data_IF_440027699940
#
_entry.id   IF_440027699940
#
_cell.length_a   1.000
_cell.length_b   1.000
_cell.length_c   1.000
_cell.angle_alpha   90.00
_cell.angle_beta   90.00
_cell.angle_gamma   90.00
#
_symmetry.space_group_name_H-M   'P 1'
#
loop_
_entity.id
_entity.type
_entity.pdbx_description
1 polymer ?
#
# COMPACT_ATOMS: atom_id res chain seq x y z
N UNK A 1 -4.21 7.75 14.82
CA UNK A 1 -3.92 8.56 13.93
C UNK A 1 -2.79 9.35 13.02
N UNK A 2 -2.42 9.77 13.78
CA UNK A 2 -0.95 10.55 13.59
C UNK A 2 0.09 9.83 12.90
N UNK A 3 -0.11 8.04 13.33
CA UNK A 3 0.76 7.16 13.16
C UNK A 3 0.62 7.03 11.66
N UNK A 4 -0.45 7.04 11.40
CA UNK A 4 -0.55 6.35 9.72
C UNK A 4 -0.05 7.68 8.40
N UNK A 5 -0.25 9.09 8.87
CA UNK A 5 0.26 9.88 8.21
C UNK A 5 1.75 9.95 8.25
N UNK A 6 2.47 9.67 9.61
CA UNK A 6 4.09 9.63 9.62
C UNK A 6 4.57 8.36 8.56
N UNK A 7 3.65 7.34 8.93
CA UNK A 7 3.92 6.06 8.13
C UNK A 7 4.08 6.50 6.85
N UNK A 8 2.89 6.93 6.18
CA UNK A 8 2.40 6.98 4.91
C UNK A 8 3.33 7.95 3.94
N UNK A 9 3.70 9.20 5.31
CA UNK A 9 4.56 9.97 4.16
C UNK A 9 6.15 9.43 4.41
N UNK A 10 6.38 8.34 5.51
CA UNK A 10 8.05 8.16 4.98
C UNK A 10 8.03 6.76 4.28
N UNK A 11 6.63 6.09 4.24
CA UNK A 11 7.00 5.19 2.87
C UNK A 11 6.95 6.08 1.68
N UNK A 12 6.04 6.69 1.42
CA UNK A 12 6.03 7.40 0.43
C UNK A 12 7.24 8.11 -0.52
N UNK A 13 7.82 9.26 0.44
CA UNK A 13 9.10 10.21 0.17
C UNK A 13 10.20 9.47 -0.66
N UNK A 14 10.84 8.10 0.00
CA UNK A 14 11.56 7.14 -0.59
C UNK A 14 11.28 6.23 -1.65
N UNK A 15 9.96 5.83 -2.28
CA UNK A 15 9.39 5.46 -3.38
C UNK A 15 9.45 6.22 -4.65
N UNK A 16 8.97 7.94 -3.86
CA UNK A 16 9.14 8.41 -5.08
C UNK A 16 10.66 9.10 -5.41
N UNK A 17 11.31 9.31 -4.72
CA UNK A 17 13.07 9.80 -4.80
C UNK A 17 14.18 8.59 -5.05
N UNK A 18 13.67 7.48 -4.65
CA UNK A 18 14.77 6.19 -4.88
C UNK A 18 13.95 5.13 -5.62
N UNK A 19 13.36 5.49 -6.65
CA UNK A 19 11.90 4.57 -7.17
C UNK A 19 12.73 3.21 -7.97
N UNK A 20 13.93 3.94 -8.83
CA UNK A 20 14.59 2.84 -9.26
C UNK A 20 15.56 1.86 -8.52
N UNK A 21 16.04 2.38 -7.92
CA UNK A 21 17.04 1.42 -6.71
C UNK A 21 16.05 0.47 -5.82
N UNK A 22 14.52 0.91 -5.84
CA UNK A 22 13.20 -0.07 -5.09
C UNK A 22 13.10 -0.99 -5.86
N UNK A 23 12.96 -0.39 -7.13
CA UNK A 23 13.22 -1.64 -7.87
C UNK A 23 14.00 -2.25 -8.36
N UNK A 24 15.34 -2.24 -8.54
CA UNK A 24 16.36 -2.97 -8.40
C UNK A 24 15.94 -4.05 -7.24
N UNK A 25 15.93 -3.30 -6.20
CA UNK A 25 15.73 -4.44 -4.93
C UNK A 25 14.85 -5.27 -4.71
N UNK A 26 13.36 -5.00 -5.88
CA UNK A 26 12.30 -5.66 -5.60
C UNK A 26 13.08 -6.84 -6.84
N UNK A 27 12.97 -6.48 -7.88
CA UNK A 27 13.40 -7.57 -9.04
C UNK A 27 14.48 -8.86 -8.23
N UNK A 28 15.36 -8.24 -7.49
CA UNK A 28 16.78 -9.13 -7.11
C UNK A 28 15.86 -10.29 -6.04
N UNK A 29 15.08 -9.91 -5.20
CA UNK A 29 13.92 -10.30 -4.48
C UNK A 29 13.14 -11.44 -5.25
N UNK A 30 12.57 -10.43 -6.34
CA UNK A 30 11.30 -11.57 -7.00
C UNK A 30 12.01 -12.75 -8.02
N UNK A 31 13.27 -12.56 -8.24
CA UNK A 31 14.09 -13.79 -9.40
C UNK A 31 14.07 -14.76 -8.68
N UNK A 32 13.68 -15.12 -6.97
CA UNK A 32 13.74 -16.27 -6.31
C UNK A 32 12.20 -16.73 -6.87
N UNK A 33 11.93 -17.89 -7.37
CA UNK A 33 10.60 -17.80 -7.47
C UNK A 33 9.88 -19.14 -5.93
N UNK A 34 10.46 -18.78 -5.17
CA UNK A 34 9.73 -18.93 -3.65
C UNK A 34 8.85 -17.81 -3.87
N UNK A 35 9.96 -16.18 -3.87
CA UNK A 35 9.13 -15.08 -3.63
C UNK A 35 8.19 -14.43 -4.15
N UNK A 36 7.67 -15.04 -5.63
CA UNK A 36 6.64 -15.04 -6.13
C UNK A 36 5.37 -15.56 -5.37
N UNK A 37 5.54 -17.05 -5.05
CA UNK A 37 4.35 -17.92 -4.26
C UNK A 37 4.04 -17.02 -2.93
N UNK A 38 5.21 -16.46 -2.49
CA UNK A 38 4.83 -15.46 -1.22
C UNK A 38 4.40 -14.09 -1.44
N UNK A 39 4.63 -13.54 -2.75
CA UNK A 39 3.80 -12.38 -2.73
C UNK A 39 2.36 -12.22 -3.25
N UNK A 40 2.17 -13.93 -4.17
CA UNK A 40 0.80 -14.04 -3.69
C UNK A 40 0.09 -14.46 -2.31
N UNK A 41 0.45 -15.27 -1.80
CA UNK A 41 -0.03 -15.65 -0.65
C UNK A 41 0.04 -14.21 0.25
N UNK A 42 1.08 -13.45 0.47
CA UNK A 42 0.98 -12.35 1.30
C UNK A 42 -0.49 -10.96 0.49
N UNK A 43 -0.84 -10.95 -0.87
CA UNK A 43 -1.51 -10.06 -1.60
C UNK A 43 -2.99 -10.93 -1.23
N UNK A 44 -3.14 -12.03 -1.27
CA UNK A 44 -4.18 -12.81 -0.62
C UNK A 44 -4.71 -12.70 1.17
N UNK A 45 -3.38 -12.32 1.71
CA UNK A 45 -3.63 -12.46 3.26
C UNK A 45 -3.95 -10.77 3.32
N UNK A 46 -3.29 -9.82 2.31
CA UNK A 46 -3.97 -8.46 2.60
C UNK A 46 -5.55 -8.15 2.34
N UNK A 47 -5.74 -9.47 1.10
CA UNK A 47 -7.43 -9.29 0.46
C UNK A 47 -8.07 -9.52 1.73
N UNK A 48 -7.72 -10.33 2.55
CA UNK A 48 -8.53 -10.72 3.71
C UNK A 48 -8.63 -9.64 4.81
N UNK A 49 -7.16 -8.65 4.84
CA UNK A 49 -7.21 -7.51 5.60
C UNK A 49 -8.42 -6.92 5.23
N UNK A 50 -8.35 -6.21 3.78
CA UNK A 50 -9.58 -5.71 3.76
C UNK A 50 -11.24 -5.90 3.66
N UNK A 51 -11.50 -6.84 3.48
CA UNK A 51 -12.42 -7.46 3.93
C UNK A 51 -13.11 -7.61 5.01
N UNK A 52 -11.99 -7.57 6.41
CA UNK A 52 -12.01 -7.31 7.48
C UNK A 52 -12.40 -6.18 7.92
N UNK A 53 -11.44 -5.44 7.15
CA UNK A 53 -12.33 -3.40 7.93
C UNK A 53 -13.53 -3.37 7.01
N UNK A 54 -13.67 -3.54 5.97
CA UNK A 54 -14.82 -3.68 5.08
C UNK A 54 -16.18 -4.09 5.93
N UNK A 55 -16.15 -5.12 6.60
CA UNK A 55 -16.70 -5.58 7.79
C UNK A 55 -17.21 -5.13 9.01
N UNK A 56 -15.94 -4.24 9.55
CA UNK A 56 -15.85 -3.29 10.69
C UNK A 56 -16.53 -2.31 10.27
N UNK A 57 -16.07 -1.67 8.97
CA UNK A 57 -17.01 -0.12 8.28
C UNK A 57 -19.00 -0.62 8.46
N UNK A 58 -18.94 -1.35 8.10
CA UNK A 58 -20.30 -1.66 8.50
C UNK A 58 -20.95 -2.69 9.82
N UNK A 59 -20.14 -2.62 10.69
CA UNK A 59 -20.74 -3.23 12.11
C UNK A 59 -20.78 -2.25 12.87
N UNK A 60 -20.80 -2.35 13.76
CA UNK A 60 -21.73 -1.62 15.01
C UNK A 60 -20.38 -0.46 15.19
N UNK A 61 -18.95 -0.26 15.17
CA UNK A 61 -18.09 0.22 15.29
C UNK A 61 -18.22 1.14 14.53
N UNK A 62 -19.02 1.60 13.55
CA UNK A 62 -19.50 2.82 12.47
C UNK A 62 -18.29 3.30 11.87
N UNK A 63 -18.69 4.57 11.01
CA UNK A 63 -18.04 5.20 9.90
C UNK A 63 -17.00 5.89 10.49
N UNK A 64 -16.19 5.26 11.26
CA UNK A 64 -14.99 5.90 12.45
C UNK A 64 -13.78 6.13 10.99
N UNK A 65 -13.32 7.20 10.76
CA UNK A 65 -12.79 7.77 9.35
C UNK A 65 -11.05 7.22 9.53
N UNK A 66 -10.79 6.52 10.49
CA UNK A 66 -9.36 5.55 10.67
C UNK A 66 -9.85 4.41 10.02
N UNK A 67 -10.93 3.43 9.78
CA UNK A 67 -11.53 2.65 9.52
C UNK A 67 -11.41 2.67 7.88
N UNK A 68 -11.57 4.09 7.17
CA UNK A 68 -11.94 4.14 5.80
C UNK A 68 -10.60 4.52 5.42
N UNK A 69 -9.86 4.90 6.16
CA UNK A 69 -7.97 4.82 5.67
C UNK A 69 -7.46 3.94 6.05
N UNK A 70 -7.74 2.97 6.99
CA UNK A 70 -6.92 1.68 6.85
C UNK A 70 -7.94 0.47 5.56
N UNK A 71 -9.48 0.50 4.98
CA UNK A 71 -9.33 0.23 3.86
C UNK A 71 -8.66 0.79 2.73
N UNK A 72 -8.59 2.07 2.57
CA UNK A 72 -7.48 2.49 1.30
C UNK A 72 -6.44 1.95 1.53
N UNK A 73 -6.02 2.24 2.43
CA UNK A 73 -4.33 1.81 3.10
C UNK A 73 -4.22 -0.14 2.41
N UNK A 74 -5.36 -0.89 3.15
CA UNK A 74 -5.22 -2.08 2.73
C UNK A 74 -5.30 -2.48 1.08
N UNK A 75 -6.11 -1.58 0.18
CA UNK A 75 -6.59 -1.85 -1.22
C UNK A 75 -5.25 -1.48 -1.56
N UNK A 76 -4.31 -0.71 -1.51
CA UNK A 76 -3.26 0.18 -2.24
C UNK A 76 -2.51 -1.29 -1.86
N UNK A 77 -2.22 -1.68 -1.02
CA UNK A 77 -1.06 -2.62 -0.25
C UNK A 77 -1.35 -4.01 -1.29
N UNK A 78 -2.92 -4.53 -1.59
CA UNK A 78 -3.28 -5.60 -1.87
C UNK A 78 -2.79 -5.46 -3.59
N UNK A 79 -3.10 -4.21 -3.97
CA UNK A 79 -3.13 -4.16 -5.70
C UNK A 79 -1.48 -4.15 -5.79
N UNK A 80 -0.44 -3.18 -5.06
CA UNK A 80 0.67 -3.68 -4.79
C UNK A 80 1.17 -5.00 -5.66
N UNK A 81 1.07 -5.82 -4.06
CA UNK A 81 1.01 -7.69 -3.84
C UNK A 81 1.12 -8.07 -5.51
N UNK A 82 -0.06 -7.38 -5.91
CA UNK A 82 -0.63 -7.78 -6.68
C UNK A 82 -0.18 -7.84 -8.10
N UNK A 83 0.36 -6.46 -8.31
CA UNK A 83 0.95 -5.83 -9.38
C UNK A 83 1.84 -6.12 -9.57
N UNK A 84 2.89 -6.24 -8.37
CA UNK A 84 4.32 -6.87 -8.37
C UNK A 84 4.56 -8.59 -8.94
N UNK A 85 3.79 -9.29 -8.61
CA UNK A 85 3.43 -10.45 -8.98
C UNK A 85 2.97 -10.57 -10.62
N UNK A 86 2.15 -9.84 -10.94
CA UNK A 86 2.21 -9.96 -12.69
C UNK A 86 3.27 -9.26 -13.66
N UNK A 87 3.90 -7.62 -12.34
CA UNK A 87 4.77 -7.88 -13.83
C UNK A 87 6.14 -7.52 -12.96
N UNK A 88 7.32 -8.56 -12.99
CA UNK A 88 8.30 -8.05 -12.29
C UNK A 88 9.63 -7.75 -13.01
N UNK A 89 9.23 -7.05 -13.85
CA UNK A 89 10.07 -6.16 -14.99
C UNK A 89 10.75 -4.72 -13.94
N UNK A 90 11.90 -4.19 -14.42
CA UNK A 90 12.86 -2.81 -13.53
C UNK A 90 11.45 -1.52 -13.89
N UNK A 91 11.01 -1.75 -15.62
CA UNK A 91 10.15 -0.51 -15.73
C UNK A 91 9.30 -0.34 -15.07
N UNK A 92 8.07 -1.42 -15.31
CA UNK A 92 7.02 -1.86 -14.53
C UNK A 92 7.03 -1.30 -13.18
N UNK A 93 8.22 -1.79 -11.97
CA UNK A 93 8.40 -1.71 -11.03
C UNK A 93 8.45 -0.24 -10.33
N UNK A 94 9.71 0.27 -10.77
CA UNK A 94 9.71 2.05 -11.47
C UNK A 94 8.38 2.70 -11.57
N UNK A 95 7.79 2.20 -12.60
CA UNK A 95 6.39 2.98 -12.70
C UNK A 95 5.34 2.58 -11.08
N UNK A 96 5.04 1.47 -10.95
CA UNK A 96 4.40 1.51 -9.59
C UNK A 96 4.76 1.79 -8.62
N UNK A 97 6.22 2.10 -7.71
CA UNK A 97 6.84 2.45 -7.01
C UNK A 97 6.75 3.91 -6.84
N UNK A 98 6.91 4.86 -8.16
CA UNK A 98 6.25 6.17 -8.41
C UNK A 98 4.84 6.38 -7.90
N UNK A 99 4.15 5.29 -8.79
CA UNK A 99 2.32 5.39 -8.53
C UNK A 99 2.02 5.55 -7.38
N UNK A 100 2.89 4.53 -6.49
CA UNK A 100 2.24 4.03 -5.29
C UNK A 100 3.10 5.09 -4.36
N UNK A 101 4.33 5.63 -4.22
CA UNK A 101 4.87 6.88 -3.37
C UNK A 101 3.90 7.75 -3.71
N UNK A 102 3.22 8.53 -4.94
CA UNK A 102 2.03 8.97 -5.32
C UNK A 102 0.98 9.12 -4.26
N UNK A 103 0.33 7.70 -4.24
CA UNK A 103 -0.56 7.44 -3.75
C UNK A 103 -0.95 7.57 -2.06
N UNK A 104 -0.05 6.93 -1.41
CA UNK A 104 0.59 7.38 -0.08
C UNK A 104 0.78 8.37 0.61
N UNK A 105 1.58 9.19 -0.10
CA UNK A 105 1.51 10.79 0.27
C UNK A 105 0.11 11.80 -0.10
N UNK A 106 -0.19 11.22 -1.04
CA UNK A 106 -2.04 11.36 -1.15
C UNK A 106 -2.57 11.22 -0.01
N UNK A 107 -2.46 9.95 0.27
CA UNK A 107 -3.36 9.31 1.37
C UNK A 107 -2.94 9.93 2.78
N UNK A 108 -1.33 10.19 2.81
CA UNK A 108 -1.06 10.91 3.99
C UNK A 108 -1.65 12.20 3.95
N UNK A 109 -1.95 13.55 3.12
CA UNK A 109 -2.04 14.47 2.82
C UNK A 109 -3.74 14.37 3.57
N UNK A 110 -4.40 13.27 2.79
CA UNK A 110 -5.77 13.12 2.19
C UNK A 110 -6.51 12.86 3.92
N UNK A 111 -5.32 11.88 4.65
CA UNK A 111 -5.42 11.24 6.35
C UNK A 111 -5.56 12.80 6.81
N UNK A 112 -4.39 13.53 6.73
CA UNK A 112 -4.28 14.77 7.86
C UNK A 112 -5.57 15.82 7.38
N UNK A 113 -5.72 16.21 6.20
CA UNK A 113 -6.97 17.21 5.90
C UNK A 113 -8.18 16.40 6.44
N UNK A 114 -8.62 15.30 6.51
CA UNK A 114 -9.82 14.94 7.33
C UNK A 114 -9.62 14.61 9.00
N UNK A 115 -8.40 14.27 9.36
CA UNK A 115 -7.84 14.92 11.09
C UNK A 115 -8.20 16.12 11.07
N UNK A 116 -7.98 17.25 10.20
CA UNK A 116 -7.90 18.78 10.11
C UNK A 116 -9.32 19.18 10.41
N UNK A 117 -10.77 18.14 10.07
CA UNK A 117 -11.92 18.68 9.85
C UNK A 117 -12.76 17.63 11.36
N UNK A 118 -12.03 17.23 11.91
CA UNK A 118 -12.92 16.91 12.83
C UNK A 118 -12.37 17.26 14.44
#
# INVERSE_FOLDING_TARGET
MWFVIIVAGISGLPRLLLARRFAELQKAKLQQKSSIRRNRILGFGTLLVVVSFIALYFSRWGHEIWIEIAIVFSILSAAEFFLQSQFPNVESLVFQNRLLGILYLGLSIGSYILLSRV
#
